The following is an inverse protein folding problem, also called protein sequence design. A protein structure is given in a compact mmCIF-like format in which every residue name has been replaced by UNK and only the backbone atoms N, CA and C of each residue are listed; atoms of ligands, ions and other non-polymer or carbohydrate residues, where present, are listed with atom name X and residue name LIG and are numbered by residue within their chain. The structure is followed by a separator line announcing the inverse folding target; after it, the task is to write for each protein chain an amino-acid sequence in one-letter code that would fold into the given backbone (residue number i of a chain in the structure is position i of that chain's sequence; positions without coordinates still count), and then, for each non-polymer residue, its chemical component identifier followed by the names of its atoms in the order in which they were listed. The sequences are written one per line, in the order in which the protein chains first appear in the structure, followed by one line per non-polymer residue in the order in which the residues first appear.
data_IF_963210322461
#
_entry.id   IF_963210322461
#
_cell.length_a   1.000
_cell.length_b   1.000
_cell.length_c   1.000
_cell.angle_alpha   90.00
_cell.angle_beta   90.00
_cell.angle_gamma   90.00
#
_symmetry.space_group_name_H-M   'P 1'
#
loop_
_entity.id
_entity.type
_entity.pdbx_description
1 polymer ?
#
# COMPACT_ATOMS: atom_id res chain seq x y z
N UNK A 1 -2.13 -7.83 13.67
CA UNK A 1 -1.93 -6.53 13.15
C UNK A 1 -1.06 -6.15 12.48
N UNK A 2 -0.71 -6.23 10.97
CA UNK A 2 0.50 -5.25 10.69
C UNK A 2 0.20 -4.00 10.68
N UNK A 3 1.42 -3.29 11.21
CA UNK A 3 1.56 -1.90 11.16
C UNK A 3 1.45 -0.96 9.86
N UNK A 4 0.77 0.06 9.75
CA UNK A 4 0.79 0.76 8.19
C UNK A 4 2.70 1.63 9.02
N UNK A 5 2.88 1.79 7.41
CA UNK A 5 4.12 2.95 7.34
C UNK A 5 3.52 4.21 6.63
N UNK A 6 4.36 4.89 7.27
CA UNK A 6 3.81 6.10 6.09
C UNK A 6 5.18 7.35 5.44
N UNK A 7 4.41 7.51 4.40
CA UNK A 7 5.67 8.62 3.51
C UNK A 7 4.59 10.04 3.53
N UNK A 8 5.54 11.04 3.77
CA UNK A 8 4.77 12.08 3.54
C UNK A 8 5.47 13.03 2.31
N UNK A 9 4.78 13.56 1.38
CA UNK A 9 4.84 13.72 0.22
C UNK A 9 5.74 14.95 0.40
N UNK A 10 6.28 15.48 -1.02
CA UNK A 10 6.40 16.87 -0.91
C UNK A 10 5.45 18.13 -0.59
N UNK A 11 4.43 17.79 -0.81
CA UNK A 11 3.13 18.69 -0.62
C UNK A 11 2.37 18.39 0.65
N UNK A 12 3.13 18.23 1.57
CA UNK A 12 2.75 17.51 2.88
C UNK A 12 1.76 16.63 3.41
N UNK A 13 1.38 15.62 2.09
CA UNK A 13 0.01 14.77 2.56
C UNK A 13 0.99 13.55 2.49
N UNK A 14 0.44 13.03 4.02
CA UNK A 14 0.90 11.87 4.34
C UNK A 14 0.02 10.39 3.71
N UNK A 15 1.05 9.64 3.39
CA UNK A 15 0.56 8.35 2.81
C UNK A 15 1.31 6.95 3.08
N UNK A 16 0.00 6.70 3.75
CA UNK A 16 -0.12 5.09 4.46
C UNK A 16 0.26 4.04 3.29
N UNK A 17 1.21 3.28 3.78
CA UNK A 17 1.77 2.13 2.87
C UNK A 17 2.02 1.31 3.80
N UNK A 18 2.12 -0.04 2.77
CA UNK A 18 2.98 -1.82 3.50
C UNK A 18 3.19 -2.08 2.72
N UNK A 19 4.20 -3.01 3.01
CA UNK A 19 4.71 -4.25 2.53
C UNK A 19 4.57 -5.25 2.71
N UNK A 20 3.97 -6.73 1.95
CA UNK A 20 3.91 -7.91 1.96
C UNK A 20 4.93 -8.73 1.26
N UNK A 21 5.46 -9.69 2.04
CA UNK A 21 6.20 -11.15 1.34
C UNK A 21 8.19 -10.71 1.99
N UNK A 22 8.88 -11.21 1.16
CA UNK A 22 10.06 -11.43 1.36
C UNK A 22 11.02 -9.78 0.69
N UNK A 23 12.09 -9.16 1.60
CA UNK A 23 12.70 -8.19 1.35
C UNK A 23 13.46 -8.34 -0.46
N UNK A 24 14.15 -9.45 -0.21
CA UNK A 24 15.13 -10.01 -1.16
C UNK A 24 14.54 -10.08 -2.64
N UNK A 25 13.02 -10.12 -2.68
CA UNK A 25 12.90 -10.81 -3.83
C UNK A 25 11.77 -9.57 -4.61
N UNK A 26 11.83 -9.57 -5.91
CA UNK A 26 11.74 -9.03 -7.25
C UNK A 26 9.89 -7.28 -6.10
N UNK A 27 10.18 -6.27 -6.18
CA UNK A 27 9.35 -5.31 -6.00
C UNK A 27 7.81 -5.51 -7.37
N UNK A 28 6.79 -5.96 -6.57
CA UNK A 28 5.60 -5.47 -6.89
C UNK A 28 4.25 -4.57 -6.93
N UNK A 29 4.00 -3.55 -7.48
CA UNK A 29 3.77 -2.71 -6.47
C UNK A 29 2.33 -2.25 -7.37
N UNK A 30 1.36 -2.66 -6.05
CA UNK A 30 -0.38 -2.58 -6.73
C UNK A 30 -0.68 -1.37 -6.36
N UNK A 31 -1.78 -0.52 -7.40
CA UNK A 31 -2.24 0.33 -7.35
C UNK A 31 -3.56 0.06 -7.33
N UNK A 32 -4.57 1.08 -6.23
CA UNK A 32 -5.89 0.76 -6.19
C UNK A 32 -7.00 1.55 -7.25
N UNK A 33 -7.88 1.24 -7.16
CA UNK A 33 -9.45 1.94 -7.98
C UNK A 33 -9.79 3.00 -7.05
N UNK A 34 -10.58 4.12 -7.68
CA UNK A 34 -11.17 4.77 -6.68
C UNK A 34 -11.49 4.57 -5.84
N UNK A 35 -11.90 5.28 -4.42
CA UNK A 35 -13.04 4.84 -3.21
C UNK A 35 -12.86 3.74 -2.70
N UNK A 36 -11.41 2.93 -3.13
CA UNK A 36 -11.34 1.90 -2.45
C UNK A 36 -9.99 1.92 -1.72
N UNK A 37 -9.41 0.95 -0.61
CA UNK A 37 -8.04 0.94 -0.25
C UNK A 37 -7.28 -0.14 -0.36
N UNK A 38 -5.98 -0.25 0.20
CA UNK A 38 -5.49 -1.69 -0.29
C UNK A 38 -5.58 -2.64 -0.03
N UNK A 39 -6.84 -2.95 0.81
CA UNK A 39 -7.57 -3.91 1.39
C UNK A 39 -8.02 -4.57 0.26
N UNK A 40 -8.51 -4.21 -0.76
CA UNK A 40 -8.95 -4.71 -1.78
C UNK A 40 -8.52 -6.02 -2.45
N UNK A 41 -7.09 -5.40 -2.06
CA UNK A 41 -6.19 -6.75 -2.82
C UNK A 41 -5.81 -7.97 -1.92
N UNK A 42 -6.56 -7.93 -0.91
CA UNK A 42 -6.37 -9.27 0.39
C UNK A 42 -6.08 -10.64 0.36
N UNK A 43 -7.22 -10.99 -0.98
CA UNK A 43 -7.52 -12.29 -1.43
C UNK A 43 -5.89 -12.80 -2.49
N UNK A 44 -5.34 -11.49 -3.01
CA UNK A 44 -4.24 -11.46 -4.13
C UNK A 44 -2.85 -11.72 -3.49
N UNK A 45 -2.95 -10.66 -2.32
CA UNK A 45 -1.43 -10.45 -1.85
C UNK A 45 -0.89 -12.14 -0.99
N UNK A 46 -1.75 -12.78 -0.46
CA UNK A 46 -1.17 -14.20 -0.37
C UNK A 46 -0.03 -14.67 -1.09
N UNK A 47 -0.49 -15.19 -2.67
CA UNK A 47 0.12 -15.60 -3.87
C UNK A 47 0.74 -14.96 -3.99
N UNK A 48 0.95 -13.19 -4.56
CA UNK A 48 1.77 -12.89 -5.13
C UNK A 48 2.98 -12.68 -4.21
N UNK A 49 2.91 -12.75 -3.06
CA UNK A 49 4.04 -12.28 -1.96
C UNK A 49 4.87 -13.65 -1.51
N UNK A 50 4.40 -14.79 -2.38
CA UNK A 50 5.69 -15.51 -2.63
C UNK A 50 6.15 -15.58 -3.57
N UNK A 51 6.08 -14.54 -4.44
CA UNK A 51 6.88 -14.34 -5.94
C UNK A 51 7.95 -13.07 -6.11
N UNK A 52 6.98 -12.10 -4.97
CA UNK A 52 7.09 -10.49 -5.39
C UNK A 52 7.47 -9.78 -3.70
N UNK A 53 8.18 -8.88 -3.36
CA UNK A 53 7.83 -7.95 -2.29
C UNK A 53 6.68 -7.48 -2.85
N UNK A 54 5.47 -7.43 -2.20
CA UNK A 54 4.92 -6.49 -2.80
C UNK A 54 4.68 -5.70 -2.04
N UNK A 55 4.35 -4.06 -2.77
CA UNK A 55 3.91 -2.54 -2.01
C UNK A 55 2.47 -2.50 -2.11
N UNK A 56 2.09 -2.24 -1.38
CA UNK A 56 0.63 -1.56 -1.24
C UNK A 56 0.30 -0.23 -0.42
N UNK A 57 -0.22 0.32 -1.14
CA UNK A 57 -0.77 2.09 -0.49
C UNK A 57 -2.37 2.26 -0.84
N UNK A 58 -2.80 3.55 0.31
CA UNK A 58 -3.99 4.02 0.31
C UNK A 58 -3.77 4.67 -0.39
N UNK A 59 -4.59 5.39 -1.30
CA UNK A 59 -4.24 6.65 -2.65
C UNK A 59 -4.05 8.09 -1.67
N UNK A 60 -4.05 8.78 -2.11
CA UNK A 60 -4.43 10.19 -1.60
C UNK A 60 -6.10 10.54 -1.19
N UNK A 61 -6.09 10.78 -0.14
CA UNK A 61 -7.70 11.02 0.07
C UNK A 61 -8.71 9.81 0.57
N UNK A 62 -7.66 8.65 1.04
CA UNK A 62 -8.52 7.39 0.90
C UNK A 62 -7.66 6.52 2.34
N UNK A 63 -8.68 5.93 2.48
CA UNK A 63 -8.25 4.80 3.55
C UNK A 63 -7.47 5.63 4.74
N UNK A 64 -6.25 5.11 5.21
CA UNK A 64 -5.39 5.55 6.19
C UNK A 64 -4.23 6.67 5.51
N UNK A 65 -4.25 7.09 4.45
CA UNK A 65 -3.52 8.75 4.03
C UNK A 65 -4.58 9.67 4.37
N UNK A 66 -3.79 10.65 4.15
CA UNK A 66 -4.68 11.82 4.51
C UNK A 66 -5.51 12.28 3.22
N UNK A 67 -6.21 13.50 4.23
CA UNK A 67 -6.98 14.13 2.70
C UNK A 67 -6.62 15.76 2.64
N UNK A 68 -6.18 15.87 1.72
CA UNK A 68 -5.36 16.73 1.60
C UNK A 68 -6.68 17.94 1.04
N UNK A 69 -6.49 19.43 1.26
CA UNK A 69 -7.78 20.42 1.08
C UNK A 69 -7.18 20.97 -0.48
#
# INVERSE_FOLDING_TARGET
MNELNFVTTGDGTRIAYRFDGDASKPMLVLSNSIGTTLHMWDRQVGELSRHFRVLRYDFRGHGGSSVPV
#
